data_IF_291048892879
#
_entry.id   IF_291048892879
#
_cell.length_a   1.000
_cell.length_b   1.000
_cell.length_c   1.000
_cell.angle_alpha   90.00
_cell.angle_beta   90.00
_cell.angle_gamma   90.00
#
_symmetry.space_group_name_H-M   'P 1'
#
loop_
_entity.id
_entity.type
_entity.pdbx_description
1 polymer ?
#
# COMPACT_ATOMS: atom_id res chain seq x y z
N UNK A 1 4.85 22.35 -1.89
CA UNK A 1 6.01 23.07 -2.71
C UNK A 1 7.57 22.45 -1.73
N UNK A 2 8.18 22.28 -2.73
CA UNK A 2 9.71 22.40 -2.24
C UNK A 2 10.35 23.08 -2.16
N UNK A 3 11.52 23.47 -0.92
CA UNK A 3 12.28 24.65 -1.20
C UNK A 3 13.94 23.91 -0.16
N UNK A 4 14.90 24.70 -1.33
CA UNK A 4 16.21 23.99 -1.16
C UNK A 4 16.24 25.59 -0.28
N UNK A 5 18.25 25.06 0.20
CA UNK A 5 18.83 26.34 0.49
C UNK A 5 19.78 25.61 -0.11
N UNK A 6 21.30 27.12 -0.89
CA UNK A 6 22.09 27.07 -1.59
C UNK A 6 23.49 26.95 -0.03
N UNK A 7 24.29 25.81 -0.09
CA UNK A 7 25.08 25.55 0.24
C UNK A 7 26.23 26.50 0.29
N UNK A 8 26.60 27.37 -0.98
CA UNK A 8 27.37 28.43 -1.11
C UNK A 8 26.51 30.12 -0.67
N UNK A 9 26.25 30.33 -0.38
CA UNK A 9 25.66 31.47 -0.22
C UNK A 9 24.08 31.53 0.60
N UNK A 10 23.75 30.37 1.23
CA UNK A 10 22.57 30.38 2.15
C UNK A 10 21.31 30.84 1.42
N UNK A 11 21.16 31.13 0.86
CA UNK A 11 19.97 31.37 -0.09
C UNK A 11 18.94 30.60 -0.26
N UNK A 12 17.71 30.94 0.72
CA UNK A 12 16.52 30.10 0.28
C UNK A 12 15.64 29.88 -1.05
N UNK A 13 15.56 29.12 -1.17
CA UNK A 13 15.42 28.87 -3.46
C UNK A 13 14.09 28.30 -2.87
N UNK A 14 12.96 28.74 -3.81
CA UNK A 14 11.88 27.50 -4.77
C UNK A 14 12.79 26.84 -5.53
N UNK A 15 11.95 25.84 -5.83
CA UNK A 15 12.30 24.91 -6.84
C UNK A 15 12.59 25.23 -8.33
N UNK A 16 11.66 26.46 -8.52
CA UNK A 16 11.81 26.96 -9.89
C UNK A 16 12.92 28.47 -9.84
N UNK A 17 13.19 28.60 -8.80
CA UNK A 17 14.07 29.71 -8.89
C UNK A 17 15.74 29.42 -8.70
N UNK A 18 15.58 27.51 -8.21
CA UNK A 18 16.92 27.30 -8.21
C UNK A 18 17.50 27.02 -9.39
N UNK A 19 16.50 27.23 -10.66
CA UNK A 19 16.98 27.18 -12.43
C UNK A 19 18.19 28.59 -12.16
N UNK A 20 17.60 29.52 -12.18
CA UNK A 20 18.24 30.81 -11.99
C UNK A 20 19.10 31.39 -11.25
N UNK A 21 19.18 30.23 -9.91
CA UNK A 21 20.33 30.52 -9.20
C UNK A 21 21.42 29.66 -9.49
N UNK A 22 21.46 28.88 -10.59
CA UNK A 22 22.62 28.06 -10.54
C UNK A 22 23.58 29.14 -11.30
N UNK A 23 22.59 30.16 -12.10
CA UNK A 23 23.86 31.30 -13.10
C UNK A 23 24.85 31.59 -11.54
N UNK A 24 24.13 31.99 -10.77
CA UNK A 24 24.84 33.04 -9.97
C UNK A 24 26.24 32.12 -8.72
N UNK A 25 25.29 31.41 -8.22
CA UNK A 25 25.88 30.46 -8.19
C UNK A 25 26.59 28.83 -8.61
N UNK A 26 27.10 28.89 -9.35
CA UNK A 26 27.74 28.11 -10.36
C UNK A 26 28.17 26.49 -10.26
N UNK A 27 28.58 26.73 -8.82
CA UNK A 27 29.73 25.45 -8.02
C UNK A 27 28.74 25.24 -6.74
N UNK A 28 27.62 25.67 -6.40
CA UNK A 28 26.87 25.09 -5.45
C UNK A 28 26.04 24.12 -5.35
N UNK A 29 25.90 23.15 -4.34
CA UNK A 29 25.44 22.02 -4.03
C UNK A 29 23.66 22.46 -3.08
N UNK A 30 22.73 22.33 -3.19
CA UNK A 30 21.62 22.35 -2.69
C UNK A 30 20.82 21.59 -1.81
N UNK A 31 20.38 22.01 -0.53
CA UNK A 31 20.27 20.95 0.25
C UNK A 31 18.59 21.32 0.59
N UNK A 32 17.28 20.19 0.55
CA UNK A 32 16.22 20.41 0.78
C UNK A 32 15.99 20.61 2.22
N UNK A 33 15.21 21.65 2.44
CA UNK A 33 15.06 22.44 4.12
C UNK A 33 14.05 21.12 4.86
N UNK A 34 13.52 19.95 4.25
CA UNK A 34 12.44 19.54 4.74
C UNK A 34 12.99 18.08 5.16
N UNK A 35 13.40 17.73 4.26
CA UNK A 35 14.38 15.58 4.34
C UNK A 35 16.05 16.30 4.23
N UNK A 36 16.55 17.18 4.69
CA UNK A 36 18.15 17.80 4.28
C UNK A 36 19.04 16.69 3.69
N UNK A 37 18.52 16.43 2.48
CA UNK A 37 19.12 15.97 1.44
C UNK A 37 19.87 16.46 0.54
N UNK A 38 21.20 16.77 0.32
CA UNK A 38 22.21 17.55 -0.66
C UNK A 38 21.83 17.10 -1.80
N UNK A 39 21.60 17.99 -2.63
CA UNK A 39 21.54 17.99 -4.59
C UNK A 39 22.30 18.37 -5.12
N UNK A 40 23.10 17.67 -5.92
CA UNK A 40 23.68 18.74 -7.21
C UNK A 40 22.91 19.64 -8.59
N UNK A 41 23.24 20.32 -9.20
CA UNK A 41 22.87 20.98 -9.90
C UNK A 41 21.78 20.37 -10.76
N UNK A 42 22.04 19.02 -11.41
CA UNK A 42 20.66 18.29 -11.64
C UNK A 42 20.09 17.71 -10.72
N UNK A 43 20.08 17.04 -9.67
CA UNK A 43 19.35 16.10 -9.03
C UNK A 43 18.33 16.90 -8.47
N UNK A 44 18.59 18.08 -8.14
CA UNK A 44 17.43 18.82 -7.08
C UNK A 44 16.29 18.75 -8.26
N UNK A 45 16.05 18.55 -9.96
CA UNK A 45 14.80 18.67 -10.28
C UNK A 45 14.33 17.48 -9.87
N UNK A 46 14.78 15.95 -9.67
CA UNK A 46 14.17 15.10 -9.84
C UNK A 46 13.38 15.14 -8.16
N UNK A 47 13.57 15.84 -7.11
CA UNK A 47 12.96 16.14 -5.75
C UNK A 47 11.77 16.61 -6.06
N UNK A 48 10.56 15.74 -5.99
CA UNK A 48 9.32 16.45 -6.40
C UNK A 48 8.60 15.93 -4.78
N UNK A 49 8.77 14.98 -4.05
CA UNK A 49 8.34 15.32 -2.42
C UNK A 49 9.06 14.67 -1.71
N UNK A 50 9.24 15.28 -0.69
CA UNK A 50 10.22 15.52 0.78
C UNK A 50 9.15 14.35 1.62
N UNK A 51 10.35 13.27 2.46
CA UNK A 51 9.55 12.81 3.69
C UNK A 51 8.90 13.28 4.48
N UNK A 52 7.96 12.32 4.93
CA UNK A 52 7.16 13.18 5.90
C UNK A 52 8.26 13.03 7.42
N UNK A 53 7.37 14.36 8.39
CA UNK A 53 7.88 14.06 9.54
C UNK A 53 7.80 12.57 10.53
N UNK A 54 7.26 11.61 10.14
CA UNK A 54 6.99 10.83 10.88
C UNK A 54 7.89 9.37 10.46
N UNK A 55 8.42 9.63 8.88
CA UNK A 55 9.23 8.70 8.43
C UNK A 55 10.98 9.37 8.50
N UNK A 56 10.88 10.38 9.09
CA UNK A 56 11.90 10.91 9.28
C UNK A 56 12.25 10.75 11.07
N UNK A 57 11.29 10.66 11.54
CA UNK A 57 11.88 10.69 13.16
C UNK A 57 11.01 10.05 13.95
N UNK A 58 9.99 8.93 13.26
CA UNK A 58 9.06 7.82 14.10
C UNK A 58 9.89 6.60 14.31
N UNK A 59 11.27 6.30 14.18
CA UNK A 59 12.57 5.14 14.71
C UNK A 59 11.88 4.34 13.65
N UNK A 60 12.36 2.92 14.11
CA UNK A 60 12.37 1.87 12.89
C UNK A 60 11.13 1.04 13.35
N UNK A 61 10.48 1.23 13.93
CA UNK A 61 8.90 0.78 14.26
C UNK A 61 7.95 2.01 13.57
N UNK A 62 8.16 2.92 12.54
CA UNK A 62 7.84 3.64 12.22
C UNK A 62 7.03 2.99 10.14
N UNK A 63 5.84 2.47 10.50
CA UNK A 63 5.24 1.84 9.58
C UNK A 63 4.24 3.11 8.72
N UNK A 64 4.86 3.65 7.11
CA UNK A 64 4.16 4.50 6.65
C UNK A 64 2.94 4.08 5.99
N UNK A 65 2.19 5.26 6.98
CA UNK A 65 1.03 4.93 6.35
C UNK A 65 0.46 5.40 4.82
N UNK A 66 -0.07 4.37 4.12
CA UNK A 66 0.01 5.33 2.61
C UNK A 66 -1.39 5.93 2.91
N UNK A 67 -1.65 7.29 1.54
CA UNK A 67 -2.76 7.85 1.80
C UNK A 67 -3.43 6.92 0.60
N UNK A 68 -4.75 7.04 1.47
CA UNK A 68 -5.99 6.08 0.63
C UNK A 68 -6.37 7.16 -0.33
N UNK A 69 -5.78 8.03 -0.93
CA UNK A 69 -6.28 9.00 -1.44
C UNK A 69 -5.28 8.54 -3.04
N UNK A 70 -3.73 8.56 -2.50
CA UNK A 70 -3.04 8.12 -3.45
C UNK A 70 -2.92 6.70 -4.00
N UNK A 71 -3.07 5.71 -3.35
CA UNK A 71 -2.92 4.21 -3.90
C UNK A 71 -4.19 4.12 -4.52
N UNK A 72 -5.85 5.04 -4.50
CA UNK A 72 -6.77 5.31 -5.03
C UNK A 72 -6.33 6.04 -6.50
N UNK A 73 -5.43 6.92 -6.55
CA UNK A 73 -4.58 7.62 -7.62
C UNK A 73 -3.67 6.80 -8.70
N UNK A 74 -3.18 5.73 -7.72
CA UNK A 74 -2.38 4.88 -8.52
C UNK A 74 -2.61 4.07 -9.12
N UNK A 75 -4.04 3.16 -8.69
CA UNK A 75 -4.76 2.43 -9.00
C UNK A 75 -5.04 2.86 -10.54
N UNK A 76 -6.46 3.79 -10.66
CA UNK A 76 -7.07 4.63 -11.48
C UNK A 76 -5.61 4.58 -12.96
N UNK A 77 -4.33 5.23 -12.73
CA UNK A 77 -3.09 5.47 -13.61
C UNK A 77 -2.91 3.42 -14.22
N UNK A 78 -2.93 2.61 -13.20
CA UNK A 78 -2.49 1.07 -13.43
C UNK A 78 -3.85 0.77 -14.50
N UNK A 79 -4.84 1.45 -14.19
CA UNK A 79 -6.24 0.77 -15.20
C UNK A 79 -6.19 1.59 -16.41
N UNK A 80 -5.76 3.07 -16.46
CA UNK A 80 -5.38 3.56 -18.01
C UNK A 80 -4.22 2.86 -18.36
N UNK A 81 -2.94 2.46 -17.74
CA UNK A 81 -1.82 1.62 -18.37
C UNK A 81 -2.48 0.96 -18.92
N UNK A 82 -3.50 -0.72 -18.65
CA UNK A 82 -4.08 -2.03 -18.56
C UNK A 82 -5.08 -1.50 -19.94
N UNK A 83 -5.69 -0.40 -19.71
CA UNK A 83 -6.59 0.18 -21.45
C UNK A 83 -5.77 0.47 -22.37
N UNK A 84 -4.67 0.98 -22.39
CA UNK A 84 -4.02 1.11 -23.70
C UNK A 84 -3.39 0.03 -24.24
N UNK A 85 -2.89 -1.41 -23.26
CA UNK A 85 -2.62 -2.64 -24.02
C UNK A 85 -3.90 -3.40 -24.40
N UNK A 86 -5.32 -3.46 -24.25
CA UNK A 86 -6.19 -3.71 -24.73
C UNK A 86 -7.43 -3.17 -25.83
N UNK A 87 -6.84 -2.01 -25.88
CA UNK A 87 -7.13 -1.16 -27.10
C UNK A 87 -6.52 -1.30 -28.23
N UNK A 88 -7.67 -1.83 -28.99
CA UNK A 88 -6.90 -1.79 -30.94
C UNK A 88 -7.18 -1.07 -31.85
N UNK A 89 -7.92 0.26 -31.50
CA UNK A 89 -7.85 1.29 -32.13
C UNK A 89 -6.84 1.99 -31.69
N UNK A 90 -6.03 2.38 -32.68
CA UNK A 90 -4.78 3.23 -32.88
C UNK A 90 -4.64 4.67 -32.61
N UNK A 91 -5.75 5.55 -32.75
CA UNK A 91 -6.23 6.90 -31.99
C UNK A 91 -6.59 6.94 -30.91
N UNK A 92 -7.11 5.71 -30.03
CA UNK A 92 -7.52 5.77 -29.13
C UNK A 92 -6.25 5.88 -28.28
N UNK A 93 -5.19 4.56 -28.30
CA UNK A 93 -4.00 4.16 -28.18
C UNK A 93 -3.30 5.05 -27.70
N UNK A 94 -3.19 6.04 -28.60
CA UNK A 94 -2.02 7.06 -29.02
C UNK A 94 -2.53 8.70 -28.07
N UNK A 95 -3.88 8.49 -27.92
CA UNK A 95 -4.55 9.43 -26.74
C UNK A 95 -4.73 8.87 -25.22
N UNK A 96 -4.53 7.42 -24.84
CA UNK A 96 -4.63 7.13 -23.66
C UNK A 96 -2.99 6.51 -23.62
N UNK A 97 -1.82 7.41 -24.19
CA UNK A 97 -0.16 6.93 -24.22
C UNK A 97 -0.37 8.44 -23.73
N UNK A 98 -0.99 9.63 -24.40
CA UNK A 98 -0.44 11.02 -23.60
C UNK A 98 -0.77 11.20 -22.57
N UNK A 99 -1.94 10.50 -22.21
CA UNK A 99 -2.68 10.40 -20.52
C UNK A 99 -1.71 10.17 -19.36
N UNK A 100 -1.51 8.94 -20.24
CA UNK A 100 -0.46 7.89 -18.63
C UNK A 100 1.04 8.49 -18.50
N UNK A 101 1.13 9.53 -19.41
CA UNK A 101 2.15 10.76 -18.80
C UNK A 101 2.26 11.53 -17.58
N UNK A 102 0.79 11.52 -17.26
CA UNK A 102 0.69 12.29 -16.25
C UNK A 102 0.29 11.62 -14.83
N UNK A 103 0.57 12.01 -13.98
CA UNK A 103 0.01 10.41 -12.52
C UNK A 103 -0.97 11.40 -12.34
N UNK A 104 -1.47 12.56 -12.25
CA UNK A 104 -2.40 13.21 -11.83
C UNK A 104 -3.97 13.09 -12.84
N UNK A 105 -4.07 11.97 -13.52
CA UNK A 105 -5.19 11.84 -14.17
C UNK A 105 -6.73 12.09 -13.51
N UNK A 106 -8.02 12.67 -13.62
CA UNK A 106 -9.02 12.70 -13.76
C UNK A 106 -9.63 11.56 -13.35
N UNK A 107 -10.30 11.31 -12.54
CA UNK A 107 -11.15 10.62 -12.47
C UNK A 107 -12.95 10.52 -12.67
N UNK A 108 -13.20 11.61 -12.58
CA UNK A 108 -14.60 12.17 -13.13
C UNK A 108 -14.94 12.21 -14.75
N UNK A 109 -15.45 11.68 -15.38
CA UNK A 109 -16.17 11.44 -17.18
C UNK A 109 -15.63 13.22 -17.15
N UNK A 110 -16.54 13.89 -16.69
CA UNK A 110 -16.50 15.36 -17.45
C UNK A 110 -15.39 16.16 -17.03
N UNK A 111 -14.08 16.00 -16.00
CA UNK A 111 -13.44 16.50 -15.79
C UNK A 111 -11.68 15.89 -16.47
N UNK A 112 -12.16 14.40 -16.89
CA UNK A 112 -11.40 13.90 -18.03
C UNK A 112 -11.69 14.71 -19.31
N UNK A 113 -12.82 14.62 -20.06
CA UNK A 113 -12.81 15.66 -21.15
C UNK A 113 -12.48 16.80 -20.80
N UNK A 114 -12.72 17.11 -19.98
CA UNK A 114 -12.01 18.97 -19.72
C UNK A 114 -10.52 18.95 -19.85
N UNK A 115 -10.05 17.79 -19.27
CA UNK A 115 -8.50 17.59 -19.24
C UNK A 115 -8.33 17.34 -20.18
N UNK A 116 -8.36 16.40 -21.78
CA UNK A 116 -8.04 16.04 -22.68
C UNK A 116 -8.61 16.93 -23.85
N UNK A 117 -9.78 17.98 -23.45
CA UNK A 117 -9.63 19.25 -24.50
C UNK A 117 -8.67 20.67 -24.16
N UNK A 118 -8.30 20.77 -22.57
CA UNK A 118 -7.71 21.92 -22.30
C UNK A 118 -6.24 21.59 -22.56
N UNK A 119 -5.58 20.64 -21.56
CA UNK A 119 -4.90 20.18 -21.59
C UNK A 119 -3.88 19.83 -22.71
N UNK A 120 -4.58 18.37 -23.32
CA UNK A 120 -4.38 17.55 -24.64
C UNK A 120 -4.99 18.67 -25.70
N UNK A 121 -5.38 19.76 -25.39
CA UNK A 121 -5.69 20.09 -26.70
C UNK A 121 -6.53 19.37 -27.85
N UNK A 122 -6.99 18.27 -27.50
CA UNK A 122 -7.82 17.10 -28.43
C UNK A 122 -9.57 17.59 -28.15
N UNK A 123 -9.75 17.91 -29.40
CA UNK A 123 -11.34 18.84 -30.21
C UNK A 123 -12.09 17.78 -30.20
N UNK A 124 -11.77 16.78 -30.88
CA UNK A 124 -12.62 15.61 -31.05
C UNK A 124 -13.38 14.85 -30.03
N UNK A 125 -15.08 15.42 -30.00
CA UNK A 125 -15.44 15.12 -28.50
C UNK A 125 -15.68 13.44 -28.33
N UNK A 126 -16.37 13.32 -29.19
CA UNK A 126 -16.68 12.02 -29.48
C UNK A 126 -15.51 10.98 -29.42
N UNK A 127 -14.34 11.04 -29.56
CA UNK A 127 -12.76 10.20 -29.30
C UNK A 127 -12.67 10.47 -28.24
N UNK A 128 -12.58 11.61 -27.50
CA UNK A 128 -12.36 11.70 -26.12
C UNK A 128 -13.47 11.22 -25.19
N UNK A 129 -14.88 10.68 -25.65
CA UNK A 129 -15.76 9.93 -25.18
C UNK A 129 -15.52 8.53 -25.10
N UNK A 130 -15.09 7.96 -26.43
CA UNK A 130 -14.60 6.55 -26.73
C UNK A 130 -13.51 6.30 -25.40
N UNK A 131 -12.58 7.04 -25.89
CA UNK A 131 -11.17 6.82 -24.67
C UNK A 131 -11.28 6.71 -23.06
N UNK A 132 -12.27 7.16 -22.61
CA UNK A 132 -13.29 7.13 -21.20
C UNK A 132 -13.66 6.19 -21.42
N UNK A 133 -14.64 5.30 -22.15
CA UNK A 133 -15.43 4.06 -22.46
C UNK A 133 -14.64 3.24 -22.27
N UNK A 134 -13.73 3.25 -23.11
CA UNK A 134 -12.03 2.39 -22.98
C UNK A 134 -12.03 1.98 -22.09
N UNK A 135 -11.64 2.82 -20.61
CA UNK A 135 -11.14 3.21 -19.79
C UNK A 135 -11.90 2.18 -19.00
N UNK A 136 -13.43 2.59 -18.46
CA UNK A 136 -14.53 1.86 -17.81
C UNK A 136 -14.72 0.56 -18.04
N UNK A 137 -14.48 0.26 -19.32
CA UNK A 137 -14.59 -1.65 -19.44
C UNK A 137 -13.80 -2.21 -19.68
N UNK A 138 -12.32 -1.41 -19.15
CA UNK A 138 -10.85 -2.28 -18.16
C UNK A 138 -11.24 -2.25 -17.16
N UNK A 139 -12.14 -1.27 -16.43
CA UNK A 139 -12.29 -1.10 -15.32
C UNK A 139 -13.25 -2.25 -14.73
N UNK A 140 -14.23 -2.47 -15.24
CA UNK A 140 -15.53 -3.61 -14.92
C UNK A 140 -14.84 -4.99 -15.13
N UNK A 141 -13.80 -5.15 -16.32
CA UNK A 141 -13.31 -6.29 -15.82
C UNK A 141 -12.46 -6.57 -14.98
N UNK A 142 -11.44 -5.46 -14.87
CA UNK A 142 -10.80 -5.98 -13.59
C UNK A 142 -11.29 -6.34 -12.32
N UNK A 143 -12.64 -5.74 -12.27
CA UNK A 143 -13.64 -5.66 -10.87
C UNK A 143 -14.15 -7.32 -10.93
N UNK A 144 -14.57 -7.27 -11.95
CA UNK A 144 -14.96 -9.01 -12.34
C UNK A 144 -14.38 -10.26 -12.14
N UNK A 145 -13.36 -9.74 -12.68
CA UNK A 145 -11.60 -10.81 -12.06
C UNK A 145 -11.20 -10.42 -10.83
N UNK A 146 -11.26 -9.79 -9.77
CA UNK A 146 -11.00 -9.21 -8.57
C UNK A 146 -12.11 -10.28 -7.65
N UNK A 147 -13.26 -10.22 -8.68
CA UNK A 147 -14.38 -10.61 -7.35
C UNK A 147 -14.33 -12.51 -7.56
N UNK A 148 -13.96 -12.79 -9.23
CA UNK A 148 -13.82 -14.32 -9.58
C UNK A 148 -12.57 -14.96 -8.62
N UNK A 149 -11.45 -14.17 -8.66
CA UNK A 149 -10.22 -14.86 -7.57
C UNK A 149 -10.77 -14.87 -6.45
N UNK A 150 -11.19 -13.64 -5.58
CA UNK A 150 -11.91 -13.44 -4.63
C UNK A 150 -12.79 -14.95 -3.85
N UNK A 151 -13.70 -15.33 -4.96
CA UNK A 151 -14.94 -16.05 -4.70
C UNK A 151 -13.62 -17.49 -5.08
N UNK A 152 -13.18 -17.99 -5.83
CA UNK A 152 -12.18 -19.02 -5.59
C UNK A 152 -11.44 -19.09 -4.38
N UNK A 153 -10.63 -18.16 -4.27
CA UNK A 153 -9.88 -18.05 -2.94
C UNK A 153 -10.55 -18.42 -2.21
N UNK A 154 -11.78 -18.25 -1.77
CA UNK A 154 -12.69 -18.66 -0.48
C UNK A 154 -12.87 -19.88 -0.78
N UNK A 155 -13.73 -20.42 -1.77
CA UNK A 155 -13.82 -21.87 -1.90
C UNK A 155 -12.56 -22.95 -1.70
N UNK A 156 -11.63 -22.80 -1.91
CA UNK A 156 -10.23 -23.22 -1.52
C UNK A 156 -9.75 -22.99 -0.74
N UNK A 157 -10.13 -21.97 0.44
CA UNK A 157 -10.04 -22.09 1.89
C UNK A 157 -10.78 -22.85 2.48
N UNK A 158 -12.15 -23.31 1.98
CA UNK A 158 -12.83 -23.91 2.90
C UNK A 158 -12.89 -25.47 2.28
N UNK A 159 -12.38 -25.52 1.27
CA UNK A 159 -12.39 -26.88 1.20
C UNK A 159 -11.08 -27.63 1.80
N UNK A 160 -9.53 -27.11 1.92
CA UNK A 160 -8.79 -27.11 2.81
C UNK A 160 -9.08 -27.22 4.19
N UNK A 161 -10.22 -26.47 4.94
CA UNK A 161 -10.73 -26.40 6.67
C UNK A 161 -11.11 -27.77 6.65
N UNK A 162 -11.68 -28.17 5.24
CA UNK A 162 -12.89 -29.32 5.60
C UNK A 162 -12.29 -30.33 5.34
N UNK A 163 -11.04 -30.27 4.56
CA UNK A 163 -9.80 -31.77 4.23
C UNK A 163 -9.29 -31.92 5.90
N UNK A 164 -8.92 -30.73 6.11
CA UNK A 164 -8.12 -31.20 7.67
C UNK A 164 -8.48 -31.15 8.89
N UNK A 165 -9.94 -31.42 8.84
CA UNK A 165 -11.17 -31.71 9.91
C UNK A 165 -11.77 -33.24 9.50
N UNK A 166 -11.62 -33.73 8.16
CA UNK A 166 -11.81 -35.22 7.82
C UNK A 166 -10.60 -35.54 8.27
N UNK A 167 -9.26 -35.54 8.30
CA UNK A 167 -8.13 -35.80 8.66
C UNK A 167 -8.16 -35.99 10.11
N UNK A 168 -8.77 -35.72 11.24
CA UNK A 168 -8.92 -35.85 12.87
C UNK A 168 -10.11 -36.42 12.89
N UNK A 169 -10.87 -36.91 12.27
CA UNK A 169 -12.03 -37.89 13.03
C UNK A 169 -11.80 -39.28 12.05
N UNK A 170 -10.30 -39.74 11.39
CA UNK A 170 -9.97 -41.07 11.34
C UNK A 170 -9.13 -41.70 11.97
N UNK A 171 -8.56 -40.55 12.98
CA UNK A 171 -7.46 -41.34 13.92
C UNK A 171 -8.29 -41.56 15.18
N UNK A 172 -9.43 -41.17 15.25
CA UNK A 172 -9.88 -41.94 16.90
C UNK A 172 -11.06 -42.94 16.97
N UNK A 173 -11.18 -44.30 15.76
CA UNK A 173 -11.89 -44.81 15.20
C UNK A 173 -10.96 -46.34 15.61
N UNK A 174 -9.96 -46.52 16.11
CA UNK A 174 -9.43 -48.17 15.85
C UNK A 174 -8.50 -48.21 17.16
N UNK A 175 -9.14 -48.18 18.21
CA UNK A 175 -9.03 -48.84 19.55
C UNK A 175 -10.28 -49.12 20.79
N UNK A 176 -11.36 -50.29 19.62
CA UNK A 176 -11.58 -51.29 20.56
C UNK A 176 -11.49 -52.81 20.41
N UNK A 177 -10.87 -53.14 21.37
CA UNK A 177 -10.80 -54.59 22.11
C UNK A 177 -9.34 -54.76 22.22
N UNK A 178 -9.54 -55.35 23.76
CA UNK A 178 -8.26 -56.07 24.22
C UNK A 178 -7.10 -55.24 25.19
N UNK A 179 -7.72 -55.23 26.45
CA UNK A 179 -6.61 -55.07 27.42
C UNK A 179 -5.88 -56.18 27.74
N UNK A 180 -4.64 -56.63 28.24
CA UNK A 180 -4.62 -56.73 30.02
C UNK A 180 -3.71 -55.76 30.52
N UNK A 181 -4.20 -55.54 31.83
CA UNK A 181 -3.84 -54.86 33.12
C UNK A 181 -2.62 -54.39 33.54
N UNK A 182 -1.76 -53.77 33.41
CA UNK A 182 -0.40 -53.51 33.78
C UNK A 182 0.62 -52.24 33.04
N UNK A 183 0.09 -51.30 33.20
CA UNK A 183 0.80 -50.14 32.94
C UNK A 183 -0.10 -48.78 33.19
N UNK A 184 -0.91 -48.48 34.17
CA UNK A 184 -1.87 -47.41 34.96
C UNK A 184 -1.10 -47.25 36.44
N UNK A 185 0.37 -46.81 35.94
CA UNK A 185 0.78 -46.21 37.28
C UNK A 185 1.32 -45.09 37.27
N UNK A 186 2.26 -44.67 36.32
CA UNK A 186 3.56 -43.87 36.33
C UNK A 186 2.78 -42.25 35.33
N UNK A 187 1.97 -42.19 34.91
CA UNK A 187 1.66 -41.31 33.87
C UNK A 187 0.57 -40.12 34.45
N UNK A 188 0.29 -40.44 35.75
CA UNK A 188 -1.24 -39.86 36.35
C UNK A 188 -0.16 -39.12 37.44
N UNK A 189 1.03 -39.27 38.16
CA UNK A 189 2.01 -38.47 39.04
C UNK A 189 2.34 -37.21 38.91
N UNK A 190 2.61 -36.74 37.40
CA UNK A 190 3.40 -35.79 36.80
C UNK A 190 2.39 -34.45 36.57
N UNK A 191 1.07 -34.87 36.23
CA UNK A 191 0.07 -34.01 36.15
C UNK A 191 -0.59 -33.50 37.31
N UNK A 192 -0.67 -33.80 38.52
CA UNK A 192 -1.65 -33.34 39.71
C UNK A 192 -0.53 -32.39 40.37
N UNK A 193 1.28 -32.31 40.11
CA UNK A 193 2.06 -31.33 40.74
C UNK A 193 1.96 -30.64 40.10
N UNK A 194 1.55 -30.04 38.73
CA UNK A 194 1.83 -28.64 38.17
C UNK A 194 0.51 -27.82 38.07
N UNK A 195 -0.72 -28.43 38.49
CA UNK A 195 -1.73 -27.63 39.38
C UNK A 195 -2.33 -27.42 40.14
N UNK A 196 -1.42 -27.35 41.30
CA UNK A 196 -1.31 -27.28 42.52
C UNK A 196 -0.31 -25.84 43.03
N UNK A 197 0.46 -25.10 41.78
CA UNK A 197 1.27 -24.06 41.58
C UNK A 197 0.84 -22.93 41.19
N UNK A 198 -0.12 -22.77 40.36
CA UNK A 198 -1.39 -22.12 39.38
C UNK A 198 -2.21 -21.26 40.28
N UNK A 199 -3.06 -22.08 41.44
CA UNK A 199 -4.27 -21.96 42.17
C UNK A 199 -4.20 -20.77 42.80
N UNK A 200 -2.61 -20.56 43.48
CA UNK A 200 -1.87 -19.55 44.89
C UNK A 200 -1.34 -18.52 44.05
N UNK A 201 -2.13 -17.85 43.16
CA UNK A 201 -1.75 -16.68 43.10
C UNK A 201 -2.72 -15.46 42.51
N UNK A 202 -3.70 -16.10 42.23
CA UNK A 202 -5.11 -15.28 41.99
C UNK A 202 -5.86 -14.62 43.30
N UNK A 203 -5.32 -13.22 44.09
CA UNK A 203 -6.29 -12.62 44.66
C UNK A 203 -6.40 -12.70 46.23
N UNK A 204 -6.16 -12.06 47.23
CA UNK A 204 -6.87 -10.63 47.52
C UNK A 204 -6.23 -9.33 48.27
N UNK A 205 -6.23 -7.90 47.75
CA UNK A 205 -6.14 -6.85 48.50
C UNK A 205 -6.05 -6.36 49.46
N UNK A 206 -5.90 -4.43 48.55
CA UNK A 206 -5.64 -3.62 50.23
C UNK A 206 -4.52 -3.94 50.29
N UNK A 207 -3.82 -1.88 50.29
CA UNK A 207 -4.63 -1.07 51.17
C UNK A 207 -3.55 0.32 50.90
N UNK A 208 -4.53 1.21 51.25
CA UNK A 208 -4.25 2.88 50.70
C UNK A 208 -3.34 3.55 51.41
N UNK A 209 -2.08 4.44 51.31
CA UNK A 209 -1.79 5.88 51.57
C UNK A 209 -0.37 6.22 51.01
N UNK A 210 -0.72 7.37 50.42
CA UNK A 210 -0.44 8.59 50.51
C UNK A 210 0.67 9.38 50.34
N UNK A 211 0.47 10.61 50.04
CA UNK A 211 1.99 11.30 50.46
C UNK A 211 3.32 11.77 49.09
N UNK A 212 4.02 12.02 48.97
CA UNK A 212 4.25 13.51 48.97
C UNK A 212 4.14 14.13 47.23
#
# INVERSE_FOLDING_TARGET
MVFFACDSCGESLKKNAVEKHIFRCKNATYSCMDCQKSFDKFSYSSHLKCISEGQRYGGKDYVVKENKGEKKQNAWCEQVTKAIENVKEKDLKDILKQVSKFDNIPRKEGKFLNFLQNSLKIKNRGLCERAWKAIEVEAVKMREEAIAKSEEAKLKAKEEKEAKEKAKEEDNNAITEDLPDEEIKEKKSKKRSKRKLAEAEDNPKKSKKNEE
#
